data_IF_498492441491
#
_entry.id   IF_498492441491
#
_cell.length_a   1.000
_cell.length_b   1.000
_cell.length_c   1.000
_cell.angle_alpha   90.00
_cell.angle_beta   90.00
_cell.angle_gamma   90.00
#
_symmetry.space_group_name_H-M   'P 1'
#
loop_
_entity.id
_entity.type
_entity.pdbx_description
1 polymer ?
#
# COMPACT_ATOMS: atom_id res chain seq x y z
N UNK A 1 3.57 -21.91 15.82
CA UNK A 1 2.28 -21.33 16.51
C UNK A 1 2.22 -20.06 16.38
N UNK A 2 3.21 -18.67 16.30
CA UNK A 2 3.23 -17.56 16.06
C UNK A 2 2.34 -17.15 14.79
N UNK A 3 2.37 -17.76 13.66
CA UNK A 3 1.80 -17.56 12.66
C UNK A 3 0.10 -17.57 12.55
N UNK A 4 -0.01 -19.41 12.86
CA UNK A 4 -1.04 -19.61 13.01
C UNK A 4 -2.08 -18.77 14.19
N UNK A 5 -1.83 -18.65 15.13
CA UNK A 5 -2.55 -17.50 16.36
C UNK A 5 -2.15 -16.19 15.44
N UNK A 6 -1.90 -15.37 14.58
CA UNK A 6 -1.65 -14.16 14.17
C UNK A 6 -2.87 -14.92 12.94
N UNK A 7 -3.07 -15.55 12.56
CA UNK A 7 -4.07 -15.45 11.08
C UNK A 7 -5.24 -16.16 11.98
N UNK A 8 -5.86 -16.94 12.34
CA UNK A 8 -6.99 -17.07 13.72
C UNK A 8 -6.87 -15.61 13.95
N UNK A 9 -6.37 -14.28 15.06
CA UNK A 9 -6.63 -13.38 15.18
C UNK A 9 -7.36 -12.63 14.00
N UNK A 10 -6.58 -12.27 13.32
CA UNK A 10 -7.13 -11.92 11.84
C UNK A 10 -8.77 -12.34 11.39
N UNK A 11 -8.55 -13.70 11.05
CA UNK A 11 -9.64 -14.62 10.30
C UNK A 11 -11.22 -14.68 11.84
N UNK A 12 -10.72 -14.16 13.37
CA UNK A 12 -11.81 -13.85 13.83
C UNK A 12 -12.24 -12.11 14.16
N UNK A 13 -11.11 -11.41 13.94
CA UNK A 13 -11.54 -10.03 13.34
C UNK A 13 -12.12 -9.43 12.17
N UNK A 14 -11.85 -10.40 11.01
CA UNK A 14 -13.05 -10.56 10.02
C UNK A 14 -14.23 -10.97 10.56
N UNK A 15 -14.81 -12.07 10.53
CA UNK A 15 -15.96 -13.20 10.66
C UNK A 15 -16.76 -12.87 11.72
N UNK A 16 -16.42 -12.33 13.22
CA UNK A 16 -16.85 -11.69 14.75
C UNK A 16 -16.72 -10.45 14.54
N UNK A 17 -16.16 -9.50 14.05
CA UNK A 17 -15.45 -8.05 13.97
C UNK A 17 -14.80 -7.74 14.97
N UNK A 18 -15.48 -7.16 16.17
CA UNK A 18 -14.28 -6.73 17.23
C UNK A 18 -14.92 -7.27 18.44
N UNK A 19 -14.02 -8.11 18.75
CA UNK A 19 -13.76 -9.56 19.96
C UNK A 19 -12.86 -9.73 20.76
N UNK A 20 -13.49 -9.65 22.32
CA UNK A 20 -12.23 -10.26 23.24
C UNK A 20 -11.05 -11.29 22.24
N UNK A 21 -11.99 -12.26 22.11
CA UNK A 21 -10.87 -13.53 21.15
C UNK A 21 -9.85 -12.83 20.25
N UNK A 22 -10.30 -11.84 19.19
CA UNK A 22 -9.63 -11.46 18.48
C UNK A 22 -8.20 -11.30 19.18
N UNK A 23 -8.05 -9.82 20.28
CA UNK A 23 -7.00 -9.78 20.67
C UNK A 23 -6.45 -10.88 22.05
N UNK A 24 -7.21 -11.80 22.08
CA UNK A 24 -6.53 -12.62 22.48
C UNK A 24 -5.69 -13.51 21.82
N UNK A 25 -5.79 -13.69 20.52
CA UNK A 25 -5.10 -14.32 19.96
C UNK A 25 -4.15 -13.45 19.27
N UNK A 26 -4.22 -11.92 19.22
CA UNK A 26 -3.18 -11.37 18.68
C UNK A 26 -2.39 -11.25 19.79
N UNK A 27 -2.14 -11.03 21.00
CA UNK A 27 -1.47 -11.36 22.24
C UNK A 27 -1.09 -12.43 22.63
N UNK A 28 -1.20 -13.56 22.28
CA UNK A 28 -0.90 -15.06 22.04
C UNK A 28 -0.06 -14.78 20.81
N UNK A 29 -0.07 -14.58 19.91
CA UNK A 29 0.89 -14.29 18.66
C UNK A 29 2.05 -13.92 18.76
N UNK A 30 2.08 -12.12 19.02
CA UNK A 30 3.15 -11.44 20.13
C UNK A 30 4.02 -12.24 20.88
N UNK A 31 3.67 -13.11 22.11
CA UNK A 31 3.87 -13.65 22.96
C UNK A 31 5.06 -15.49 22.53
N UNK A 32 4.41 -15.49 21.39
CA UNK A 32 4.98 -16.73 20.59
C UNK A 32 6.37 -15.94 19.67
N UNK A 33 5.48 -15.16 19.07
CA UNK A 33 7.12 -14.77 17.85
C UNK A 33 8.17 -13.86 19.35
N UNK A 34 7.31 -13.44 20.02
CA UNK A 34 9.09 -12.87 21.38
C UNK A 34 9.73 -14.18 21.80
N UNK A 35 9.47 -15.54 22.00
CA UNK A 35 9.81 -16.79 22.24
C UNK A 35 10.63 -17.50 21.57
N UNK A 36 9.85 -17.03 20.19
CA UNK A 36 11.35 -17.58 19.26
C UNK A 36 12.21 -16.79 18.99
N UNK A 37 12.09 -15.40 18.90
CA UNK A 37 13.18 -14.80 18.52
C UNK A 37 14.46 -15.27 19.57
N UNK A 38 13.99 -15.27 20.72
CA UNK A 38 15.12 -15.32 21.54
C UNK A 38 16.22 -16.82 21.91
N UNK A 39 15.95 -17.28 20.42
CA UNK A 39 16.56 -18.22 20.12
C UNK A 39 17.62 -18.29 19.12
N UNK A 40 19.04 -17.59 19.25
CA UNK A 40 20.44 -17.36 18.81
C UNK A 40 20.68 -18.07 17.64
N UNK A 41 19.67 -18.63 16.87
CA UNK A 41 20.09 -19.37 15.07
C UNK A 41 18.52 -19.10 14.64
N UNK A 42 18.38 -18.38 14.00
CA UNK A 42 17.34 -17.81 13.09
C UNK A 42 17.47 -18.09 11.51
N UNK A 43 16.73 -19.34 10.81
CA UNK A 43 17.16 -19.81 10.33
C UNK A 43 16.27 -19.15 8.94
N UNK A 44 16.28 -19.16 7.71
CA UNK A 44 15.67 -18.54 6.93
C UNK A 44 14.42 -18.30 7.29
N UNK A 45 13.89 -19.41 7.00
CA UNK A 45 12.57 -20.12 7.17
C UNK A 45 11.50 -19.55 8.06
N UNK A 46 12.74 -19.19 9.81
CA UNK A 46 12.16 -18.98 11.00
C UNK A 46 11.85 -17.05 10.74
N UNK A 47 12.89 -16.71 10.19
CA UNK A 47 12.59 -15.14 9.35
C UNK A 47 11.27 -14.82 8.62
N UNK A 48 11.27 -15.47 7.99
CA UNK A 48 10.19 -15.71 6.97
C UNK A 48 8.42 -15.47 7.69
N UNK A 49 8.84 -16.57 8.70
CA UNK A 49 7.38 -16.92 9.42
C UNK A 49 7.20 -15.62 10.03
N UNK A 50 8.41 -14.63 10.50
CA UNK A 50 8.30 -14.03 11.85
C UNK A 50 7.70 -12.67 11.05
N UNK A 51 8.04 -12.26 9.68
CA UNK A 51 7.53 -11.15 8.58
C UNK A 51 6.29 -11.75 8.62
N UNK A 52 6.01 -12.90 8.09
CA UNK A 52 4.50 -13.38 7.98
C UNK A 52 3.72 -12.86 9.22
N UNK A 53 3.89 -13.08 10.32
CA UNK A 53 3.29 -13.09 11.52
C UNK A 53 3.14 -10.95 11.87
N UNK A 54 4.66 -10.86 11.65
CA UNK A 54 4.50 -8.86 11.18
C UNK A 54 3.22 -8.33 10.52
N UNK A 55 2.87 -9.18 9.20
CA UNK A 55 2.15 -8.38 7.81
C UNK A 55 0.48 -8.91 8.47
N UNK A 56 0.43 -10.51 9.14
CA UNK A 56 -0.74 -10.21 9.52
C UNK A 56 -1.24 -9.70 10.45
N UNK A 57 -0.48 -8.94 11.86
CA UNK A 57 -0.68 -8.23 12.90
C UNK A 57 -0.88 -6.46 12.25
N UNK A 58 -0.02 -6.02 11.21
CA UNK A 58 -0.37 -5.21 10.75
C UNK A 58 -2.30 -5.06 10.15
N UNK A 59 -2.18 -6.39 9.50
CA UNK A 59 -3.50 -6.16 8.63
C UNK A 59 -4.48 -6.04 9.74
N UNK A 60 -4.08 -6.85 11.04
CA UNK A 60 -5.24 -6.41 12.40
C UNK A 60 -5.61 -5.15 12.59
N UNK A 61 -4.17 -4.34 12.94
CA UNK A 61 -4.28 -3.04 13.30
C UNK A 61 -4.40 -2.11 12.20
N UNK A 62 -4.56 -2.71 11.16
CA UNK A 62 -5.10 -1.60 10.03
C UNK A 62 -6.68 -1.53 9.80
N UNK A 63 -7.08 -2.96 9.92
CA UNK A 63 -8.69 -3.40 10.20
C UNK A 63 -9.24 -2.86 11.89
N UNK A 64 -8.61 -2.67 12.58
CA UNK A 64 -9.17 -2.44 14.20
C UNK A 64 -8.23 -0.77 14.40
N UNK A 65 -8.65 -0.57 13.51
CA UNK A 65 -8.02 0.99 14.16
C UNK A 65 -8.40 1.71 15.47
N UNK A 66 -7.53 1.61 16.00
CA UNK A 66 -7.43 2.45 17.52
C UNK A 66 -7.29 3.32 17.58
N UNK A 67 -7.90 4.86 18.46
CA UNK A 67 -7.32 6.00 18.71
C UNK A 67 -6.08 6.05 19.19
N UNK A 68 -6.08 4.77 20.31
CA UNK A 68 -5.03 4.82 21.09
C UNK A 68 -3.53 3.55 20.71
N UNK A 69 -3.86 3.13 19.52
CA UNK A 69 -2.24 2.78 18.69
C UNK A 69 -1.88 2.75 17.38
N UNK A 70 -1.16 3.22 17.15
CA UNK A 70 -0.71 3.34 15.89
C UNK A 70 0.73 2.47 16.07
N UNK A 71 0.12 1.13 15.89
CA UNK A 71 1.30 -0.03 16.17
C UNK A 71 1.76 -0.35 14.64
N UNK A 72 0.73 -0.42 13.53
CA UNK A 72 0.67 -1.38 12.33
C UNK A 72 2.43 -1.05 12.10
N UNK A 73 2.63 0.35 11.85
CA UNK A 73 3.81 0.74 11.21
C UNK A 73 4.93 -0.21 11.65
N UNK A 74 5.16 -0.36 13.09
CA UNK A 74 5.90 -0.85 13.58
C UNK A 74 6.37 -2.44 13.11
N UNK A 75 5.40 -3.09 13.06
CA UNK A 75 5.22 -4.34 12.52
C UNK A 75 5.60 -4.25 11.12
N UNK A 76 5.39 -3.64 10.16
CA UNK A 76 5.95 -3.22 8.66
C UNK A 76 7.32 -3.37 8.77
N UNK A 77 7.86 -2.00 9.56
CA UNK A 77 9.63 -1.68 9.62
C UNK A 77 10.10 -2.98 10.29
N UNK A 78 9.60 -3.69 11.04
CA UNK A 78 10.72 -4.69 11.68
C UNK A 78 10.21 -6.44 10.84
N UNK A 79 9.19 -5.85 9.96
CA UNK A 79 8.93 -7.25 9.15
C UNK A 79 9.78 -7.13 7.94
N UNK A 80 10.42 -5.60 7.57
CA UNK A 80 11.48 -5.29 6.70
C UNK A 80 12.77 -5.15 6.62
N UNK A 81 13.05 -4.85 8.30
CA UNK A 81 14.46 -5.05 8.80
C UNK A 81 14.76 -6.33 9.01
N UNK A 82 13.82 -7.63 9.16
CA UNK A 82 14.06 -8.74 8.79
C UNK A 82 14.28 -9.62 7.38
N UNK A 83 13.91 -8.64 6.94
CA UNK A 83 13.73 -9.16 4.82
C UNK A 83 15.32 -8.78 4.78
N UNK A 84 15.74 -7.41 4.83
CA UNK A 84 17.01 -6.72 4.48
C UNK A 84 17.83 -8.01 5.34
N UNK A 85 17.92 -8.14 6.06
CA UNK A 85 19.17 -8.90 6.55
C UNK A 85 19.22 -10.51 5.69
N UNK A 86 18.17 -11.20 5.41
CA UNK A 86 17.95 -11.95 4.59
C UNK A 86 18.32 -11.61 2.98
N UNK A 87 17.77 -10.82 2.72
CA UNK A 87 18.40 -10.60 1.22
C UNK A 87 19.77 -10.00 1.10
N UNK A 88 20.74 -9.89 2.05
CA UNK A 88 21.96 -9.54 2.13
C UNK A 88 22.94 -10.32 2.20
N UNK A 89 21.76 -11.40 3.17
CA UNK A 89 22.96 -12.52 3.56
C UNK A 89 23.24 -13.32 1.69
N UNK A 90 22.41 -12.94 0.88
CA UNK A 90 22.94 -13.59 -0.38
C UNK A 90 21.99 -14.78 -0.71
N UNK A 91 20.70 -15.45 0.69
CA UNK A 91 20.03 -16.58 0.67
C UNK A 91 19.09 -16.22 -0.88
N UNK A 92 18.94 -17.89 -1.57
CA UNK A 92 18.05 -18.07 -2.79
C UNK A 92 16.32 -17.20 -2.45
N UNK A 93 15.92 -16.34 -3.15
CA UNK A 93 14.04 -16.11 -3.54
C UNK A 93 13.52 -17.01 -3.81
N UNK A 94 13.41 -17.69 -2.17
CA UNK A 94 11.79 -18.32 -2.53
C UNK A 94 10.68 -18.16 -3.56
N UNK A 95 10.34 -18.32 -4.50
CA UNK A 95 9.30 -18.28 -5.25
C UNK A 95 8.45 -17.74 -5.01
N UNK A 96 7.50 -18.37 -3.83
CA UNK A 96 6.40 -18.47 -2.81
C UNK A 96 6.70 -16.92 -1.66
N UNK A 97 8.31 -16.34 -1.35
CA UNK A 97 8.22 -15.42 -0.66
C UNK A 97 8.18 -14.14 -1.19
N UNK A 98 8.59 -14.22 -2.70
CA UNK A 98 8.35 -13.26 -3.71
C UNK A 98 6.87 -12.37 -3.32
N UNK A 99 5.60 -12.62 -2.62
CA UNK A 99 4.32 -12.31 -2.27
C UNK A 99 4.71 -11.59 -0.78
N UNK A 100 5.35 -12.07 -0.30
CA UNK A 100 5.58 -11.50 1.37
C UNK A 100 6.45 -10.52 0.88
N UNK A 101 7.62 -10.63 0.46
CA UNK A 101 8.36 -9.09 -0.01
C UNK A 101 7.58 -7.97 -0.67
N UNK A 102 6.67 -8.41 -1.60
CA UNK A 102 5.53 -7.72 -2.33
C UNK A 102 4.61 -6.88 -0.94
N UNK A 103 4.05 -7.55 -0.42
CA UNK A 103 3.09 -7.54 0.84
C UNK A 103 4.16 -6.21 1.86
N UNK A 104 5.20 -6.42 2.17
CA UNK A 104 6.12 -5.93 2.63
C UNK A 104 6.40 -4.47 2.02
N UNK A 105 6.21 -4.34 1.16
CA UNK A 105 6.88 -3.00 -0.27
C UNK A 105 5.44 -2.58 -0.08
N UNK A 106 4.35 -2.86 -0.44
CA UNK A 106 3.28 -2.41 -0.35
C UNK A 106 3.19 -1.76 0.52
N UNK A 107 3.12 -2.13 1.62
CA UNK A 107 2.60 -1.34 3.18
C UNK A 107 3.47 -0.44 3.52
N UNK A 108 4.90 -0.61 3.40
CA UNK A 108 5.66 0.60 3.50
C UNK A 108 5.89 1.49 2.65
N UNK A 109 5.56 1.51 1.56
CA UNK A 109 5.19 2.52 0.70
C UNK A 109 4.14 3.87 1.29
N UNK A 110 3.21 2.90 1.38
CA UNK A 110 1.95 3.49 2.13
C UNK A 110 1.94 4.24 3.39
N UNK A 111 2.74 3.61 4.18
CA UNK A 111 3.21 3.87 5.28
C UNK A 111 4.08 5.03 5.01
N UNK A 112 5.35 5.23 4.63
CA UNK A 112 5.91 6.42 4.00
C UNK A 112 4.70 7.40 4.15
N UNK A 113 3.90 7.34 2.88
CA UNK A 113 3.32 8.10 2.24
C UNK A 113 1.95 8.64 2.87
N UNK A 114 1.64 7.63 3.84
CA UNK A 114 0.64 8.52 4.89
C UNK A 114 1.25 9.16 6.10
N UNK A 115 2.51 8.74 6.40
CA UNK A 115 3.21 9.30 7.36
C UNK A 115 3.79 10.75 6.96
N UNK A 116 3.53 11.11 5.95
CA UNK A 116 3.81 12.46 5.21
C UNK A 116 2.84 13.33 5.47
N UNK A 117 1.81 12.83 5.37
CA UNK A 117 0.31 13.85 5.38
C UNK A 117 -0.49 13.81 7.00
N UNK A 118 -0.06 12.64 7.77
CA UNK A 118 -0.50 12.94 8.86
C UNK A 118 0.03 13.60 10.00
N UNK A 119 -0.87 13.76 10.75
CA UNK A 119 -0.46 15.22 11.10
C UNK A 119 0.56 14.85 12.69
N UNK A 120 0.86 14.00 12.82
CA UNK A 120 1.20 13.37 14.51
C UNK A 120 3.08 13.28 14.09
N UNK A 121 3.56 14.50 14.12
CA UNK A 121 5.36 14.79 14.08
C UNK A 121 5.89 14.26 15.13
N UNK A 122 5.36 13.31 15.77
CA UNK A 122 6.20 12.47 16.92
C UNK A 122 7.78 12.10 15.96
N UNK A 123 8.76 12.75 16.41
CA UNK A 123 10.08 12.06 16.05
C UNK A 123 10.21 10.60 15.97
N UNK A 124 9.62 10.03 16.82
CA UNK A 124 9.19 8.56 16.58
C UNK A 124 8.68 8.30 15.42
N UNK A 125 7.83 8.46 14.89
CA UNK A 125 7.48 7.84 13.87
C UNK A 125 7.52 8.20 12.49
N UNK A 126 8.36 9.40 12.33
CA UNK A 126 9.45 9.90 11.33
C UNK A 126 10.43 8.84 11.12
N UNK A 127 11.19 7.89 12.23
CA UNK A 127 12.09 7.09 12.14
C UNK A 127 12.11 5.51 11.94
N UNK A 128 10.70 5.25 12.37
CA UNK A 128 9.85 3.88 11.47
C UNK A 128 10.63 3.72 10.66
N UNK A 129 10.07 4.31 9.61
CA UNK A 129 10.61 4.71 7.90
C UNK A 129 11.72 4.68 7.47
N UNK A 130 12.72 4.41 8.24
CA UNK A 130 14.20 4.74 7.94
C UNK A 130 15.02 3.82 6.94
N UNK A 131 14.30 2.68 7.12
CA UNK A 131 14.93 1.68 6.75
C UNK A 131 15.16 1.47 5.01
N UNK A 132 16.11 1.27 4.23
CA UNK A 132 16.55 0.86 3.29
C UNK A 132 15.32 0.75 2.37
N UNK A 133 15.24 1.19 1.02
CA UNK A 133 14.17 0.07 0.31
C UNK A 133 14.22 -1.21 0.22
N UNK A 134 13.73 -1.86 -0.52
CA UNK A 134 13.62 -3.44 -1.23
C UNK A 134 13.70 -4.09 -2.52
N UNK A 135 14.19 -2.64 -3.06
CA UNK A 135 14.71 -2.08 -4.86
C UNK A 135 15.48 -3.68 -4.95
N UNK A 136 16.47 -4.03 -4.76
CA UNK A 136 17.43 -4.75 -5.33
C UNK A 136 16.77 -6.34 -4.75
N UNK A 137 15.19 -6.50 -4.49
CA UNK A 137 15.10 -7.70 -3.88
C UNK A 137 14.35 -7.86 -4.64
N UNK A 138 14.03 -6.60 -5.22
CA UNK A 138 12.35 -6.72 -6.60
C UNK A 138 13.45 -6.96 -8.10
N UNK A 139 14.52 -7.17 -8.01
CA UNK A 139 14.60 -6.78 -9.64
C UNK A 139 14.24 -7.61 -10.37
N UNK A 140 13.99 -8.91 -10.00
CA UNK A 140 13.72 -10.22 -10.88
C UNK A 140 11.94 -9.87 -10.99
N UNK A 141 11.25 -9.11 -10.72
CA UNK A 141 9.92 -8.71 -10.73
C UNK A 141 9.30 -8.07 -12.08
N UNK A 142 8.46 -8.69 -12.65
CA UNK A 142 8.59 -7.69 -14.27
C UNK A 142 7.88 -6.39 -13.53
N UNK A 143 8.40 -5.24 -14.01
CA UNK A 143 7.89 -4.01 -13.79
C UNK A 143 6.70 -3.45 -14.05
N UNK A 144 6.30 -3.96 -15.41
CA UNK A 144 4.95 -3.10 -16.21
C UNK A 144 3.87 -4.28 -15.43
N UNK A 145 3.82 -5.19 -14.85
CA UNK A 145 3.04 -6.63 -14.71
C UNK A 145 1.96 -5.62 -13.75
N UNK A 146 0.77 -5.73 -13.98
CA UNK A 146 -0.28 -5.55 -12.58
C UNK A 146 -0.20 -6.65 -11.33
N UNK A 147 0.57 -6.19 -10.50
CA UNK A 147 0.15 -7.49 -9.41
C UNK A 147 -1.01 -7.16 -8.54
N UNK A 148 -2.03 -8.11 -8.21
CA UNK A 148 -3.18 -7.63 -7.48
C UNK A 148 -2.91 -7.68 -6.19
N UNK A 149 -1.45 -7.84 -5.95
CA UNK A 149 -1.37 -7.38 -4.16
C UNK A 149 -1.78 -6.27 -4.13
N UNK A 150 -0.76 -5.46 -5.23
CA UNK A 150 -0.96 -3.96 -5.00
C UNK A 150 -2.12 -3.16 -5.79
N UNK A 151 -2.73 -4.19 -6.97
CA UNK A 151 -3.42 -3.60 -7.42
C UNK A 151 -2.83 -2.59 -8.72
N UNK A 152 -2.02 -2.40 -9.00
CA UNK A 152 -0.89 -2.05 -9.91
C UNK A 152 0.31 -2.78 -10.26
N UNK A 153 1.37 -1.72 -11.25
CA UNK A 153 2.52 -2.44 -11.76
C UNK A 153 3.67 -2.43 -10.79
N UNK A 154 4.47 -2.67 -10.31
CA UNK A 154 5.69 -2.28 -9.59
C UNK A 154 6.32 -1.05 -9.62
N UNK A 155 6.17 -0.88 -11.10
CA UNK A 155 7.03 0.44 -11.70
C UNK A 155 5.66 1.62 -11.37
N UNK A 156 4.55 1.27 -10.98
CA UNK A 156 3.62 2.52 -10.58
C UNK A 156 3.33 2.41 -9.18
N UNK A 157 3.75 1.44 -8.49
CA UNK A 157 3.97 1.84 -7.21
C UNK A 157 5.42 2.39 -6.70
N UNK A 158 6.83 2.39 -6.92
CA UNK A 158 7.97 2.92 -7.18
C UNK A 158 7.58 4.58 -7.62
N UNK A 159 6.42 4.37 -8.35
CA UNK A 159 6.59 5.93 -8.59
C UNK A 159 5.34 6.82 -7.51
N UNK A 160 4.60 5.98 -6.77
CA UNK A 160 3.90 6.80 -5.68
C UNK A 160 5.19 6.57 -4.99
N UNK A 161 6.06 5.63 -4.57
CA UNK A 161 6.97 5.85 -3.72
C UNK A 161 8.32 6.90 -4.20
N UNK A 162 8.36 7.43 -5.00
CA UNK A 162 9.21 8.77 -5.56
C UNK A 162 8.36 9.59 -5.20
N UNK A 163 7.47 10.01 -5.86
CA UNK A 163 6.26 11.12 -4.83
C UNK A 163 6.33 11.29 -3.69
N UNK A 164 6.54 10.24 -2.71
CA UNK A 164 5.68 10.33 -1.45
C UNK A 164 7.99 11.29 -0.89
N UNK A 165 8.83 10.76 -1.80
CA UNK A 165 10.19 11.39 -0.90
C UNK A 165 9.97 12.99 -1.26
N UNK A 166 9.42 13.04 -2.52
CA UNK A 166 9.58 14.71 -3.40
C UNK A 166 9.30 15.67 -2.07
N UNK A 167 10.16 17.08 -1.97
CA UNK A 167 9.94 18.08 -0.45
C UNK A 167 8.83 18.96 -0.87
N UNK A 168 7.91 18.34 0.35
CA UNK A 168 7.04 19.45 -0.06
C UNK A 168 7.14 21.22 0.36
N UNK A 169 6.70 21.95 -0.93
CA UNK A 169 7.45 23.46 -0.85
C UNK A 169 6.54 24.34 0.44
N UNK A 170 7.13 24.28 1.30
CA UNK A 170 7.16 25.04 2.71
C UNK A 170 7.70 26.14 2.56
N UNK A 171 8.79 26.42 1.18
CA UNK A 171 9.60 27.49 1.07
C UNK A 171 9.32 28.77 -0.03
N UNK A 172 9.29 29.97 -0.12
CA UNK A 172 8.96 30.62 -0.94
C UNK A 172 9.21 29.79 -2.45
N UNK A 173 8.30 29.87 -3.74
CA UNK A 173 8.86 29.95 -5.27
C UNK A 173 10.19 30.53 -5.97
N UNK A 174 10.68 31.05 -5.38
CA UNK A 174 11.82 31.30 -5.82
C UNK A 174 13.19 30.56 -6.01
N UNK A 175 12.67 29.45 -5.09
CA UNK A 175 14.28 28.45 -4.50
C UNK A 175 14.01 27.41 -4.41
N UNK A 176 13.59 26.61 -5.68
CA UNK A 176 13.14 25.17 -6.33
C UNK A 176 14.63 25.02 -6.84
N UNK A 177 15.62 24.23 -5.96
CA UNK A 177 16.73 24.24 -6.69
C UNK A 177 16.38 23.06 -7.93
N UNK A 178 17.08 23.24 -8.99
CA UNK A 178 17.20 22.69 -10.09
C UNK A 178 16.89 21.03 -10.64
N UNK A 179 17.42 20.66 -9.61
CA UNK A 179 17.56 18.96 -9.06
C UNK A 179 16.17 18.67 -8.73
N UNK A 180 15.22 19.11 -7.94
CA UNK A 180 13.88 19.12 -7.44
C UNK A 180 13.21 19.68 -8.74
N UNK A 181 13.37 20.74 -9.71
CA UNK A 181 12.23 21.09 -10.81
C UNK A 181 12.84 19.35 -11.89
N UNK A 182 13.58 18.92 -12.18
CA UNK A 182 13.93 18.10 -13.11
C UNK A 182 13.67 16.53 -12.15
N UNK A 183 13.48 16.69 -11.19
CA UNK A 183 12.58 15.04 -10.43
C UNK A 183 11.28 15.48 -10.68
N UNK A 184 10.67 16.01 -10.39
CA UNK A 184 9.33 16.35 -10.49
C UNK A 184 8.75 16.01 -11.94
N UNK A 185 9.78 16.59 -12.73
CA UNK A 185 9.45 16.59 -14.33
C UNK A 185 9.55 15.38 -14.68
N UNK A 186 10.53 14.74 -14.63
CA UNK A 186 11.11 13.17 -14.61
C UNK A 186 9.39 12.07 -14.19
N UNK A 187 9.49 12.63 -13.12
CA UNK A 187 8.31 11.81 -12.55
C UNK A 187 6.86 12.10 -13.45
N UNK A 188 6.63 13.30 -13.64
CA UNK A 188 5.35 13.74 -14.54
C UNK A 188 5.59 12.99 -15.64
N UNK A 189 7.13 12.66 -16.58
CA UNK A 189 6.56 12.20 -17.75
C UNK A 189 6.65 10.56 -17.64
N UNK A 190 7.30 10.21 -16.23
CA UNK A 190 6.93 8.60 -16.16
C UNK A 190 5.37 7.97 -15.80
N UNK A 191 4.75 9.52 -15.48
CA UNK A 191 3.37 9.18 -15.04
C UNK A 191 2.40 8.81 -15.72
N UNK A 192 2.86 10.04 -16.82
CA UNK A 192 2.09 10.10 -18.45
C UNK A 192 2.03 8.61 -18.84
N UNK A 193 3.55 8.22 -19.30
CA UNK A 193 3.67 6.98 -19.49
C UNK A 193 3.84 5.65 -19.90
N UNK A 194 3.55 5.83 -18.08
CA UNK A 194 3.44 4.50 -17.47
C UNK A 194 2.38 3.11 -18.20
N UNK A 195 2.94 1.93 -18.31
CA UNK A 195 2.13 1.02 -18.97
C UNK A 195 1.95 0.19 -17.87
N UNK A 196 0.51 -0.71 -17.74
CA UNK A 196 0.37 -1.55 -17.04
C UNK A 196 -0.25 -2.74 -17.55
N UNK A 197 0.64 -4.15 -17.76
CA UNK A 197 0.18 -4.98 -18.36
C UNK A 197 -0.55 -5.85 -17.42
N UNK A 198 -1.60 -6.18 -18.23
CA UNK A 198 -2.93 -6.76 -17.40
C UNK A 198 -2.79 -8.60 -18.31
N UNK A 199 -2.22 -8.44 -19.40
CA UNK A 199 -2.21 -9.75 -20.39
C UNK A 199 -2.28 -11.02 -19.76
N UNK A 200 -0.90 -11.29 -18.96
CA UNK A 200 -0.60 -11.80 -17.89
C UNK A 200 -1.93 -12.92 -17.05
N UNK A 201 -2.95 -12.13 -16.82
CA UNK A 201 -4.00 -12.62 -16.05
C UNK A 201 -5.04 -13.21 -16.93
N UNK A 202 -5.00 -12.88 -18.12
CA UNK A 202 -6.09 -13.35 -19.15
C UNK A 202 -5.66 -15.32 -19.35
N UNK A 203 -6.66 -15.94 -19.06
CA UNK A 203 -6.25 -17.29 -19.46
C UNK A 203 -6.04 -17.58 -17.68
N UNK A 204 -5.80 -16.97 -16.59
CA UNK A 204 -6.03 -17.65 -15.43
C UNK A 204 -6.80 -17.12 -14.57
N UNK A 205 -7.34 -15.82 -15.40
CA UNK A 205 -8.69 -14.78 -14.22
C UNK A 205 -9.47 -14.83 -15.19
N UNK A 206 -10.98 -14.96 -14.23
CA UNK A 206 -11.98 -14.69 -15.39
C UNK A 206 -12.00 -13.39 -16.07
N UNK A 207 -13.03 -13.20 -16.38
CA UNK A 207 -12.85 -11.83 -17.63
C UNK A 207 -12.94 -11.04 -16.71
N UNK A 208 -14.32 -10.99 -15.71
CA UNK A 208 -14.74 -9.88 -14.22
C UNK A 208 -13.70 -9.74 -13.51
N UNK A 209 -12.57 -10.85 -13.21
CA UNK A 209 -11.27 -10.22 -12.30
C UNK A 209 -10.20 -9.20 -13.35
N UNK A 210 -10.09 -9.96 -14.52
CA UNK A 210 -9.18 -9.19 -15.44
C UNK A 210 -9.56 -8.13 -15.69
N UNK A 211 -11.01 -7.28 -16.39
CA UNK A 211 -11.94 -6.14 -16.02
C UNK A 211 -11.58 -5.63 -15.04
N UNK A 212 -12.02 -5.95 -13.79
CA UNK A 212 -11.73 -5.19 -12.15
C UNK A 212 -10.35 -5.14 -11.94
N UNK A 213 -9.08 -5.67 -12.34
CA UNK A 213 -7.72 -5.28 -12.08
C UNK A 213 -6.88 -4.63 -12.82
N UNK A 214 -8.09 -4.43 -14.15
CA UNK A 214 -7.60 -2.98 -15.76
C UNK A 214 -7.94 -1.87 -14.81
N UNK A 215 -9.39 -1.80 -14.15
CA UNK A 215 -9.94 -0.39 -13.63
C UNK A 215 -9.12 -0.04 -12.58
N UNK A 216 -8.52 -1.10 -11.52
CA UNK A 216 -8.39 -0.39 -10.10
C UNK A 216 -6.65 0.33 -10.70
N UNK A 217 -5.98 -0.60 -11.35
CA UNK A 217 -4.85 0.08 -11.92
C UNK A 217 -4.71 0.82 -12.62
N UNK A 218 -5.80 1.24 -13.73
CA UNK A 218 -5.96 2.69 -14.22
C UNK A 218 -6.63 4.16 -13.01
N UNK A 219 -7.20 3.04 -12.30
CA UNK A 219 -7.60 4.30 -10.83
C UNK A 219 -6.21 4.90 -10.16
N UNK A 220 -5.22 3.79 -9.91
CA UNK A 220 -4.17 3.76 -9.65
C UNK A 220 -2.95 5.40 -10.23
N UNK A 221 -2.85 5.11 -11.64
CA UNK A 221 -2.51 5.92 -12.30
C UNK A 221 -2.95 7.24 -12.33
N UNK A 222 -4.77 7.47 -12.30
CA UNK A 222 -5.53 8.36 -12.65
C UNK A 222 -5.27 9.46 -11.58
N UNK A 223 -5.12 8.39 -9.93
CA UNK A 223 -5.52 9.16 -8.52
C UNK A 223 -3.59 9.83 -8.42
N UNK A 224 -2.97 9.14 -8.47
CA UNK A 224 -1.32 10.01 -8.83
C UNK A 224 -1.12 11.02 -9.61
N UNK A 225 -1.84 10.79 -11.10
CA UNK A 225 -1.73 11.88 -11.78
C UNK A 225 -2.04 13.08 -10.89
N UNK A 226 -3.45 13.01 -10.26
CA UNK A 226 -4.87 14.23 -9.62
C UNK A 226 -3.78 14.18 -8.37
N UNK A 227 -2.92 13.55 -7.57
CA UNK A 227 -2.21 13.75 -6.71
C UNK A 227 -1.07 14.67 -6.93
N UNK A 228 -0.21 14.29 -7.98
CA UNK A 228 0.65 14.90 -8.47
C UNK A 228 0.79 16.24 -8.77
N UNK A 229 -0.24 16.69 -9.52
CA UNK A 229 -0.87 18.24 -9.50
C UNK A 229 -1.39 18.76 -8.99
N UNK A 230 -2.16 18.27 -7.67
CA UNK A 230 -2.94 18.79 -6.47
C UNK A 230 -1.47 19.06 -5.83
N UNK A 231 -0.64 18.11 -5.58
CA UNK A 231 -0.01 18.31 -3.65
C UNK A 231 1.51 19.24 -4.02
N UNK A 232 2.15 18.14 -5.50
CA UNK A 232 3.44 18.30 -5.86
C UNK A 232 3.70 19.41 -6.72
N UNK A 233 3.16 19.88 -7.96
CA UNK A 233 2.70 21.08 -8.39
C UNK A 233 1.96 22.04 -7.83
N UNK A 234 1.51 21.80 -7.06
CA UNK A 234 0.47 23.19 -5.91
C UNK A 234 -0.42 23.53 -7.34
N UNK A 235 -0.85 23.04 -7.82
CA UNK A 235 -1.86 23.78 -8.96
C UNK A 235 -3.19 23.71 -9.09
N UNK A 236 -4.18 24.70 -8.57
CA UNK A 236 -4.93 24.91 -7.31
C UNK A 236 -6.43 24.37 -8.60
N UNK A 237 -5.99 25.35 -9.80
CA UNK A 237 -6.89 24.81 -11.12
C UNK A 237 -6.02 24.25 -12.25
N UNK A 238 -6.46 23.31 -12.39
CA UNK A 238 -5.87 22.19 -13.55
C UNK A 238 -7.20 21.75 -14.29
N UNK A 239 -7.43 21.90 -15.93
CA UNK A 239 -7.91 21.08 -16.71
C UNK A 239 -7.85 19.69 -16.68
N UNK A 240 -6.60 19.31 -16.78
CA UNK A 240 -6.12 17.90 -16.67
C UNK A 240 -6.62 17.23 -15.60
N UNK A 241 -6.27 18.04 -14.22
CA UNK A 241 -6.97 17.12 -13.32
C UNK A 241 -8.95 17.14 -13.30
N UNK A 242 -9.47 17.70 -13.84
CA UNK A 242 -10.83 17.78 -14.25
C UNK A 242 -11.33 16.92 -14.95
N UNK A 243 -10.18 16.45 -16.22
CA UNK A 243 -10.32 15.32 -17.03
C UNK A 243 -10.04 14.36 -16.56
N UNK A 244 -8.58 14.11 -15.78
CA UNK A 244 -8.43 12.54 -15.14
C UNK A 244 -9.56 12.33 -13.84
N UNK A 245 -10.17 13.51 -13.14
CA UNK A 245 -11.08 13.39 -12.60
C UNK A 245 -12.82 12.54 -13.33
N UNK A 246 -12.94 13.12 -14.24
CA UNK A 246 -14.00 12.92 -14.73
C UNK A 246 -14.27 11.20 -15.56
N UNK A 247 -12.31 10.52 -16.06
CA UNK A 247 -12.16 9.69 -16.01
C UNK A 247 -12.28 8.78 -14.98
N UNK A 248 -11.87 8.91 -14.38
CA UNK A 248 -11.40 8.25 -12.79
C UNK A 248 -13.45 8.10 -12.06
N UNK A 249 -14.02 8.64 -12.01
CA UNK A 249 -15.36 8.32 -11.82
C UNK A 249 -16.47 7.64 -12.89
N UNK A 250 -15.82 8.05 -14.06
CA UNK A 250 -16.00 7.17 -15.44
C UNK A 250 -15.79 5.47 -14.97
N UNK A 251 -14.88 5.36 -14.56
CA UNK A 251 -14.76 3.88 -13.72
C UNK A 251 -15.26 3.46 -12.65
N UNK A 252 -14.95 4.56 -11.61
CA UNK A 252 -15.77 4.12 -10.05
C UNK A 252 -17.58 3.50 -10.50
N UNK A 253 -18.21 4.72 -11.30
CA UNK A 253 -19.61 4.24 -11.73
C UNK A 253 -19.70 2.32 -12.18
N UNK A 254 -18.38 1.76 -12.66
CA UNK A 254 -19.09 0.76 -13.14
C UNK A 254 -17.86 -0.60 -12.46
N UNK A 255 -17.36 0.38 -11.40
CA UNK A 255 -16.75 -0.86 -10.59
C UNK A 255 -17.67 -1.58 -9.18
N UNK A 256 -17.61 -2.89 -9.33
CA UNK A 256 -18.49 -3.05 -8.32
C UNK A 256 -18.10 -2.74 -6.78
N UNK A 257 -16.80 -3.26 -6.60
CA UNK A 257 -16.02 -3.77 -5.24
C UNK A 257 -14.74 -2.07 -5.80
N UNK A 258 -14.29 -1.62 -4.88
CA UNK A 258 -12.68 -1.28 -4.97
C UNK A 258 -12.02 -0.83 -3.43
N UNK A 259 -11.55 -2.60 -2.92
CA UNK A 259 -10.60 -2.60 -1.78
C UNK A 259 -8.85 -1.85 -1.53
N UNK A 260 -8.86 -1.18 -2.42
CA UNK A 260 -7.45 0.34 -2.71
C UNK A 260 -7.75 1.03 -2.39
N UNK A 261 -7.47 1.42 -0.22
CA UNK A 261 -7.37 3.37 -0.28
C UNK A 261 -6.91 4.07 -0.65
N UNK A 262 -5.58 3.83 -1.56
CA UNK A 262 -4.65 5.07 -1.92
C UNK A 262 -5.64 5.48 -3.46
N UNK A 263 -6.20 4.69 -4.17
CA UNK A 263 -6.74 5.82 -5.27
C UNK A 263 -8.24 6.16 -4.92
N UNK A 264 -8.91 4.97 -4.30
CA UNK A 264 -10.53 5.91 -3.93
C UNK A 264 -10.35 7.04 -2.63
N UNK A 265 -9.44 7.38 -1.79
CA UNK A 265 -8.87 8.10 -1.26
C UNK A 265 -8.84 9.97 -2.16
N UNK A 266 -7.75 10.01 -2.70
CA UNK A 266 -7.78 10.54 -3.83
C UNK A 266 -8.18 10.91 -4.83
N UNK A 267 -9.30 10.21 -5.41
CA UNK A 267 -10.42 10.73 -6.37
C UNK A 267 -11.54 11.19 -5.70
N UNK A 268 -11.66 10.46 -4.45
CA UNK A 268 -12.92 10.93 -3.40
C UNK A 268 -12.61 12.93 -3.25
N UNK A 269 -11.53 12.98 -2.60
CA UNK A 269 -10.91 14.17 -2.83
C UNK A 269 -11.24 15.70 -3.79
N UNK A 270 -11.72 14.47 -5.06
CA UNK A 270 -12.09 15.27 -6.72
C UNK A 270 -14.06 15.12 -6.50
N UNK A 271 -14.33 15.01 -5.30
CA UNK A 271 -15.74 14.83 -5.47
C UNK A 271 -16.38 16.07 -5.18
N UNK A 272 -16.51 16.62 -6.66
CA UNK A 272 -17.22 18.21 -6.54
C UNK A 272 -18.66 18.57 -6.62
N UNK A 273 -19.38 17.25 -6.58
CA UNK A 273 -20.67 17.11 -6.29
C UNK A 273 -21.50 16.02 -5.99
N UNK A 274 -23.01 16.34 -5.28
CA UNK A 274 -23.95 15.07 -4.97
C UNK A 274 -23.22 14.13 -5.01
N UNK A 275 -23.97 14.06 -6.25
CA UNK A 275 -23.87 12.70 -7.20
C UNK A 275 -22.39 11.57 -7.33
N UNK A 276 -21.29 12.38 -7.32
CA UNK A 276 -19.92 11.83 -6.98
C UNK A 276 -19.91 11.74 -5.82
N UNK A 277 -19.95 12.20 -4.68
CA UNK A 277 -20.35 11.50 -3.28
C UNK A 277 -21.08 10.50 -3.33
N UNK A 278 -22.07 10.49 -3.19
CA UNK A 278 -22.97 9.48 -3.25
C UNK A 278 -22.43 8.25 -4.61
N UNK A 279 -21.69 8.45 -5.52
CA UNK A 279 -21.12 7.16 -6.08
C UNK A 279 -20.19 6.23 -5.41
N UNK A 280 -19.27 7.54 -4.50
CA UNK A 280 -17.65 6.98 -3.67
C UNK A 280 -18.15 6.66 -2.44
N UNK A 281 -19.63 6.90 -1.84
CA UNK A 281 -20.24 6.45 -0.55
C UNK A 281 -20.73 4.97 -1.02
N UNK A 282 -21.43 5.07 -1.79
CA UNK A 282 -22.03 3.27 -2.41
C UNK A 282 -21.08 2.90 -2.79
N UNK A 283 -19.79 3.13 -3.59
CA UNK A 283 -18.62 2.34 -3.70
C UNK A 283 -17.94 1.39 -1.79
N UNK A 284 -18.31 2.27 -1.22
CA UNK A 284 -17.51 2.17 0.05
C UNK A 284 -18.18 1.04 0.90
N UNK A 285 -19.68 1.12 0.38
CA UNK A 285 -20.61 0.71 1.36
C UNK A 285 -20.58 -0.96 0.72
N UNK A 286 -21.00 -1.32 -0.63
CA UNK A 286 -20.68 -2.58 -1.29
C UNK A 286 -19.27 -3.30 -0.69
N UNK A 287 -18.17 -2.68 -0.85
CA UNK A 287 -16.77 -3.12 -0.49
C UNK A 287 -16.76 -3.78 0.84
N UNK A 288 -17.30 -2.68 1.66
CA UNK A 288 -17.46 -3.37 2.99
C UNK A 288 -18.85 -4.57 3.87
N UNK A 289 -19.92 -4.57 2.66
CA UNK A 289 -20.72 -5.09 2.75
C UNK A 289 -19.82 -6.23 1.99
N UNK A 290 -19.36 -6.76 1.14
CA UNK A 290 -18.27 -8.18 0.35
C UNK A 290 -17.43 -8.64 1.23
N UNK A 291 -16.35 -7.82 1.88
CA UNK A 291 -15.55 -8.05 2.73
C UNK A 291 -16.37 -8.82 4.45
N UNK A 292 -17.15 -8.15 4.42
CA UNK A 292 -18.03 -8.99 5.93
C UNK A 292 -18.92 -10.07 5.58
N UNK A 293 -19.18 -10.57 4.50
CA UNK A 293 -19.58 -11.62 4.08
C UNK A 293 -18.69 -13.17 4.08
N UNK A 294 -18.77 -14.76 4.83
CA UNK A 294 -18.57 -15.33 5.39
C UNK A 294 -18.08 -16.15 4.24
#
# INVERSE_FOLDING_TARGET
MAVLRAMLSLASLYRYGHGEEALRLKVAALNSLRASMNVNSTKPREIYQHVAVGMLLCAFEIYLPSESSFQWPLYVSGAKSMLHAICDGGHPKLMEVDLLILWVHYHDILGKFTSRHWRNKSAENASIFKVPGMASSLASVADEQVMGIFGCSLEMINLIARMSNCRSNSKPPGDLHSTERESLDSIEHDLMGIKQDISHLTGTNSPEEVDHESKISQLYRLASLIYFERVLRETPISTRVARWSADAFDIIRRLDICERPFPLFFIACEAHTDVQREMVLSLLERTQSRSCQP
#
